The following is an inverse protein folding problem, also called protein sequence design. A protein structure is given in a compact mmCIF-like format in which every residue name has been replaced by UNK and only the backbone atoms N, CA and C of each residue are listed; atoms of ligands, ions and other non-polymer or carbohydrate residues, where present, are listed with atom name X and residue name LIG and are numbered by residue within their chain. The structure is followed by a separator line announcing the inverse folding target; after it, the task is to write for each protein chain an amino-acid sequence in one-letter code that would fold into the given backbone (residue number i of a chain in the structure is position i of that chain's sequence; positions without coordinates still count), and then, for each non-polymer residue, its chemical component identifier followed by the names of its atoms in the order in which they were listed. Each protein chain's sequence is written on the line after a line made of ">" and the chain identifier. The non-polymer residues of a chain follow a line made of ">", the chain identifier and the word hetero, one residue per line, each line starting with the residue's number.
data_IF_030584673255
#
_entry.id   IF_030584673255
#
_cell.length_a   1.000
_cell.length_b   1.000
_cell.length_c   1.000
_cell.angle_alpha   90.00
_cell.angle_beta   90.00
_cell.angle_gamma   90.00
#
_symmetry.space_group_name_H-M   'P 1'
#
loop_
_entity.id
_entity.type
_entity.pdbx_description
1 polymer ?
#
# COMPACT_ATOMS: atom_id res chain seq x y z
N UNK A 1 -30.50 23.91 -19.53
CA UNK A 1 -30.48 24.59 -21.07
C UNK A 1 -29.19 25.02 -21.05
N UNK A 2 -28.06 24.86 -22.19
CA UNK A 2 -27.03 25.72 -22.27
C UNK A 2 -27.34 26.82 -23.41
N UNK A 3 -26.91 28.36 -22.78
CA UNK A 3 -27.78 29.34 -23.76
C UNK A 3 -26.62 29.79 -24.78
N UNK A 4 -25.44 29.90 -23.94
CA UNK A 4 -23.89 29.91 -24.68
C UNK A 4 -22.46 29.59 -23.98
N UNK A 5 -21.26 29.13 -24.34
CA UNK A 5 -20.39 28.75 -23.79
C UNK A 5 -19.96 29.23 -22.54
N UNK A 6 -20.41 30.54 -22.11
CA UNK A 6 -20.77 31.01 -20.68
C UNK A 6 -22.00 30.85 -19.49
N UNK A 7 -23.27 30.66 -20.35
CA UNK A 7 -24.17 30.53 -19.45
C UNK A 7 -24.98 29.60 -19.92
N UNK A 8 -25.20 28.43 -18.63
CA UNK A 8 -26.59 27.80 -18.51
C UNK A 8 -27.56 27.96 -17.48
N UNK A 9 -28.44 27.84 -18.43
CA UNK A 9 -30.09 28.06 -17.88
C UNK A 9 -29.93 26.66 -16.78
N UNK A 10 -30.38 27.37 -15.68
CA UNK A 10 -30.35 25.88 -14.92
C UNK A 10 -32.55 25.83 -14.83
N UNK A 11 -33.15 24.76 -14.45
CA UNK A 11 -34.21 24.71 -13.95
C UNK A 11 -34.35 24.25 -12.39
N UNK A 12 -34.47 24.89 -11.45
CA UNK A 12 -34.42 24.07 -10.14
C UNK A 12 -35.73 24.03 -9.48
N UNK A 13 -36.34 22.95 -9.49
CA UNK A 13 -37.34 22.08 -8.88
C UNK A 13 -37.46 22.81 -7.09
N UNK A 14 -37.96 22.88 -6.69
CA UNK A 14 -38.18 23.48 -4.85
C UNK A 14 -39.83 22.55 -4.67
N UNK A 15 -39.41 21.27 -3.62
CA UNK A 15 -40.65 20.72 -3.25
C UNK A 15 -40.18 20.94 -1.65
N UNK A 16 -41.23 21.17 -1.09
CA UNK A 16 -41.27 21.07 0.46
C UNK A 16 -42.85 20.85 1.27
N UNK A 17 -42.43 21.64 2.61
CA UNK A 17 -43.90 21.81 3.64
C UNK A 17 -43.80 22.77 4.29
N UNK A 18 -44.66 23.23 4.30
CA UNK A 18 -45.22 24.61 5.25
C UNK A 18 -46.59 24.36 5.74
N UNK A 19 -46.47 23.96 7.19
CA UNK A 19 -47.61 23.46 8.21
C UNK A 19 -48.27 22.52 7.77
N UNK A 20 -47.24 21.38 7.12
CA UNK A 20 -48.36 19.93 6.70
C UNK A 20 -48.51 20.48 5.45
N UNK A 21 -48.06 21.39 4.73
CA UNK A 21 -49.15 21.45 3.29
C UNK A 21 -47.97 21.09 2.50
N UNK A 22 -48.03 20.40 1.71
CA UNK A 22 -47.11 19.75 0.43
C UNK A 22 -47.19 21.34 -0.63
N UNK A 23 -45.68 22.04 -0.88
CA UNK A 23 -46.22 22.57 -1.97
C UNK A 23 -44.72 22.01 -2.76
N UNK A 24 -45.29 22.87 -4.51
CA UNK A 24 -43.93 22.62 -5.23
C UNK A 24 -44.14 24.03 -6.00
N UNK A 25 -42.99 24.31 -6.43
CA UNK A 25 -42.33 25.51 -7.65
C UNK A 25 -41.37 25.01 -8.32
N UNK A 26 -41.38 26.09 -9.51
CA UNK A 26 -39.92 25.70 -10.12
C UNK A 26 -39.57 27.31 -10.76
N UNK A 27 -38.21 27.51 -10.44
CA UNK A 27 -37.95 28.63 -10.78
C UNK A 27 -36.69 28.07 -11.57
N UNK A 28 -36.41 29.54 -12.50
CA UNK A 28 -34.96 29.33 -13.89
C UNK A 28 -33.91 30.45 -12.92
N UNK A 29 -32.66 29.87 -13.22
CA UNK A 29 -31.36 31.10 -12.66
C UNK A 29 -30.47 30.17 -14.08
N UNK A 30 -29.45 31.47 -14.25
CA UNK A 30 -28.55 31.30 -14.77
C UNK A 30 -27.09 31.13 -14.06
N UNK A 31 -26.53 29.80 -14.75
CA UNK A 31 -25.37 30.02 -14.12
C UNK A 31 -23.98 30.07 -14.99
N UNK A 32 -23.50 31.10 -14.63
CA UNK A 32 -22.43 32.31 -15.86
C UNK A 32 -20.98 31.54 -15.25
N UNK A 33 -20.60 30.74 -16.05
CA UNK A 33 -18.94 30.39 -15.68
C UNK A 33 -18.17 31.72 -16.41
N UNK A 34 -17.30 31.41 -15.61
CA UNK A 34 -15.64 32.77 -16.10
C UNK A 34 -14.71 32.55 -16.21
N UNK A 35 -14.02 32.42 -16.82
CA UNK A 35 -12.36 32.38 -17.04
C UNK A 35 -11.54 32.52 -15.65
N UNK A 36 -10.94 31.91 -15.21
CA UNK A 36 -9.71 32.02 -14.56
C UNK A 36 -8.24 31.54 -15.01
N UNK A 37 -7.64 31.72 -14.19
CA UNK A 37 -5.83 31.22 -14.15
C UNK A 37 -6.46 30.19 -13.32
N UNK A 38 -6.07 29.04 -13.48
CA UNK A 38 -5.83 27.88 -12.06
C UNK A 38 -4.84 27.86 -11.46
N UNK A 39 -4.80 28.30 -10.04
CA UNK A 39 -3.85 28.24 -9.32
C UNK A 39 -2.87 26.93 -9.34
N UNK A 40 -3.30 25.61 -9.31
CA UNK A 40 -2.72 24.51 -9.74
C UNK A 40 -1.82 24.32 -11.16
N UNK A 41 -2.73 24.98 -12.22
CA UNK A 41 -1.71 24.74 -13.74
C UNK A 41 -0.54 25.61 -13.47
N UNK A 42 -0.49 26.94 -12.67
CA UNK A 42 0.40 27.67 -12.81
C UNK A 42 1.74 27.15 -11.89
N UNK A 43 1.03 26.43 -10.78
CA UNK A 43 2.20 26.38 -10.02
C UNK A 43 2.94 24.96 -10.57
N UNK A 44 2.04 24.12 -11.35
CA UNK A 44 2.31 22.63 -11.78
C UNK A 44 3.81 23.21 -13.17
N UNK A 45 3.25 24.14 -13.82
CA UNK A 45 4.18 25.10 -14.47
C UNK A 45 5.07 25.51 -13.91
N UNK A 46 5.10 26.54 -13.38
CA UNK A 46 6.09 26.90 -12.38
C UNK A 46 6.90 26.19 -11.74
N UNK A 47 7.12 24.80 -11.96
CA UNK A 47 8.12 24.07 -11.16
C UNK A 47 7.98 24.58 -9.64
N UNK A 48 6.93 24.51 -9.31
CA UNK A 48 6.79 24.85 -8.16
C UNK A 48 6.70 23.07 -6.97
N UNK A 49 7.45 23.10 -6.07
CA UNK A 49 7.14 21.56 -5.30
C UNK A 49 7.89 21.87 -3.64
N UNK A 50 7.29 21.34 -2.93
CA UNK A 50 7.16 21.04 -1.54
C UNK A 50 7.84 20.32 -0.91
N UNK A 51 7.61 18.83 -1.51
CA UNK A 51 8.44 17.32 -1.27
C UNK A 51 9.01 17.04 -2.15
N UNK A 52 9.91 15.77 -2.21
CA UNK A 52 10.59 14.77 -2.79
C UNK A 52 10.48 13.68 -2.03
N UNK A 53 10.21 12.40 -2.62
CA UNK A 53 10.02 10.87 -2.01
C UNK A 53 10.80 10.73 -2.42
N UNK A 54 11.56 9.74 -2.04
CA UNK A 54 12.71 9.01 -2.77
C UNK A 54 12.41 7.77 -2.86
N UNK A 55 12.14 6.35 -3.24
CA UNK A 55 12.31 5.50 -3.33
C UNK A 55 13.87 4.43 -3.66
N UNK A 56 13.77 3.92 -2.11
CA UNK A 56 15.49 3.47 -2.27
C UNK A 56 15.62 1.57 -2.15
N UNK A 57 15.98 0.89 -2.28
CA UNK A 57 16.02 -0.18 -1.69
C UNK A 57 17.21 0.06 -0.07
N UNK A 58 16.94 -1.29 0.74
CA UNK A 58 17.43 -1.85 2.00
C UNK A 58 18.61 -2.93 1.43
N UNK A 59 19.80 -2.69 1.17
CA UNK A 59 21.15 -4.15 1.02
C UNK A 59 20.70 -4.37 -0.67
N UNK A 60 20.22 -4.11 -1.58
CA UNK A 60 20.09 -4.30 -3.32
C UNK A 60 19.45 -3.66 -3.73
N UNK A 61 19.33 -3.45 -5.39
CA UNK A 61 18.96 -3.16 -6.13
C UNK A 61 17.50 -3.21 -6.04
N UNK A 62 16.10 -2.26 -6.34
CA UNK A 62 14.87 -2.74 -6.78
C UNK A 62 14.60 -3.29 -8.11
N UNK A 63 13.44 -4.15 -8.55
CA UNK A 63 13.38 -4.92 -9.56
C UNK A 63 12.47 -3.63 -10.25
N UNK A 64 12.39 -3.14 -11.54
CA UNK A 64 11.56 -2.38 -12.53
C UNK A 64 9.97 -3.02 -11.75
N UNK A 65 9.65 -3.93 -11.36
CA UNK A 65 8.07 -4.48 -10.89
C UNK A 65 7.98 -4.24 -9.50
N UNK A 66 9.09 -3.91 -9.43
CA UNK A 66 8.65 -3.44 -7.65
C UNK A 66 8.72 -1.93 -7.44
N UNK A 67 9.72 -1.24 -8.05
CA UNK A 67 9.61 -0.11 -8.76
C UNK A 67 7.92 0.37 -8.77
N UNK A 68 7.69 -0.19 -10.32
CA UNK A 68 6.36 -0.27 -10.54
C UNK A 68 5.22 -0.33 -9.58
N UNK A 69 5.54 -1.38 -8.78
CA UNK A 69 4.27 -2.01 -7.98
C UNK A 69 4.64 -0.66 -6.78
N UNK A 70 5.35 0.15 -6.46
CA UNK A 70 5.58 0.71 -5.06
C UNK A 70 4.99 2.42 -5.58
N UNK A 71 5.36 2.82 -6.78
CA UNK A 71 4.91 3.94 -7.86
C UNK A 71 3.40 3.80 -7.47
N UNK A 72 2.54 2.27 -8.26
CA UNK A 72 1.89 2.64 -8.45
C UNK A 72 0.61 2.86 -6.94
N UNK A 73 1.11 2.55 -5.73
CA UNK A 73 0.40 2.61 -4.68
C UNK A 73 0.05 4.13 -4.25
N UNK A 74 0.88 5.03 -5.15
CA UNK A 74 0.55 6.22 -4.78
C UNK A 74 -0.53 6.75 -5.74
N UNK A 75 -1.13 6.15 -6.63
CA UNK A 75 -2.53 6.73 -7.15
C UNK A 75 -3.40 6.23 -6.37
N UNK A 76 -3.10 4.88 -6.11
CA UNK A 76 -4.54 4.34 -4.98
C UNK A 76 -4.35 4.93 -3.86
N UNK A 77 -3.47 5.43 -3.06
CA UNK A 77 -3.71 6.10 -1.67
C UNK A 77 -3.93 8.07 -2.23
N UNK A 78 -3.98 8.12 -3.33
CA UNK A 78 -4.32 10.02 -3.87
C UNK A 78 -6.01 9.57 -4.09
N UNK A 79 -6.42 8.54 -4.20
CA UNK A 79 -8.14 8.48 -4.48
C UNK A 79 -8.15 8.01 -3.86
N UNK A 80 -7.53 7.83 -2.14
CA UNK A 80 -8.57 7.29 -0.92
C UNK A 80 -8.30 8.07 0.12
N UNK A 81 -8.08 9.62 -0.50
CA UNK A 81 -7.73 10.85 0.55
C UNK A 81 -8.48 12.39 -0.47
N UNK A 82 -9.14 12.87 0.38
CA UNK A 82 -9.68 14.09 0.19
C UNK A 82 -8.78 14.76 -1.24
N UNK A 83 -10.00 15.37 -2.55
CA UNK A 83 -9.12 15.69 -3.02
C UNK A 83 -8.61 17.82 -2.87
N UNK A 84 -7.51 18.02 -2.71
CA UNK A 84 -6.34 19.01 -2.64
C UNK A 84 -5.73 19.63 -3.83
N UNK A 85 -6.27 21.15 -4.03
CA UNK A 85 -5.37 21.44 -5.56
C UNK A 85 -4.20 21.17 -5.32
N UNK A 86 -3.40 21.25 -3.80
CA UNK A 86 -1.85 20.87 -4.11
C UNK A 86 -1.52 19.18 -4.02
N UNK A 87 -2.19 18.66 -4.32
CA UNK A 87 -1.74 17.09 -4.41
C UNK A 87 -1.98 16.60 -6.18
N UNK A 88 -0.66 17.17 -6.26
CA UNK A 88 0.11 16.63 -7.93
C UNK A 88 1.36 16.62 -7.89
N UNK A 89 1.85 15.48 -8.55
CA UNK A 89 2.98 15.36 -8.96
C UNK A 89 3.24 16.11 -10.01
N UNK A 90 4.87 17.21 -9.56
CA UNK A 90 5.20 18.24 -10.54
C UNK A 90 6.41 17.75 -11.33
N UNK A 91 7.21 16.45 -11.11
CA UNK A 91 8.03 16.03 -11.69
C UNK A 91 8.28 14.38 -11.08
N UNK A 92 8.17 13.31 -12.16
CA UNK A 92 8.91 11.78 -11.41
C UNK A 92 9.46 11.17 -12.06
N UNK A 93 10.31 10.21 -11.82
CA UNK A 93 11.39 9.19 -12.59
C UNK A 93 12.34 8.46 -11.83
N UNK A 94 13.29 7.92 -12.82
CA UNK A 94 14.27 6.58 -12.51
C UNK A 94 15.07 8.00 -12.39
N UNK A 95 16.12 7.15 -11.49
CA UNK A 95 17.52 7.77 -10.95
C UNK A 95 18.41 6.67 -10.76
N UNK A 96 19.33 6.52 -10.36
CA UNK A 96 20.38 5.88 -10.32
C UNK A 96 20.42 5.44 -8.66
N UNK A 97 20.21 4.08 -8.58
CA UNK A 97 19.41 3.72 -7.51
C UNK A 97 17.84 3.73 -6.79
N UNK A 98 17.31 3.92 -7.60
CA UNK A 98 15.61 4.44 -7.81
C UNK A 98 14.94 5.19 -7.95
N UNK A 99 13.88 5.56 -7.26
CA UNK A 99 12.91 6.52 -8.23
C UNK A 99 12.21 7.40 -7.29
N UNK A 100 12.40 8.69 -7.97
CA UNK A 100 12.40 9.88 -6.89
C UNK A 100 10.49 10.45 -7.73
N UNK A 101 9.74 10.85 -6.52
CA UNK A 101 8.60 11.40 -6.91
C UNK A 101 8.60 13.46 -6.18
N UNK A 102 8.61 14.13 -6.94
CA UNK A 102 8.30 15.61 -6.78
C UNK A 102 7.42 16.19 -6.16
N UNK A 103 6.60 16.07 -5.20
CA UNK A 103 4.81 16.56 -5.10
C UNK A 103 4.48 18.06 -4.19
N UNK A 104 3.75 18.55 -4.67
CA UNK A 104 3.35 19.79 -4.31
C UNK A 104 2.91 20.09 -2.81
N UNK A 105 2.98 18.86 -2.61
CA UNK A 105 2.42 19.03 -0.89
C UNK A 105 3.42 17.98 -0.07
N UNK A 106 3.70 18.98 0.97
CA UNK A 106 4.36 17.68 2.39
C UNK A 106 3.25 16.96 2.67
N UNK A 107 2.16 17.17 3.04
CA UNK A 107 0.94 16.02 3.68
C UNK A 107 0.95 15.13 2.80
N UNK A 108 0.77 15.11 1.19
CA UNK A 108 0.89 14.20 0.28
C UNK A 108 1.64 13.01 0.22
N UNK A 109 3.33 13.71 0.37
CA UNK A 109 4.33 13.26 0.59
C UNK A 109 4.60 12.30 1.93
N UNK A 110 4.41 12.82 2.92
CA UNK A 110 4.09 12.18 4.59
C UNK A 110 2.98 11.11 4.66
N UNK A 111 1.54 11.35 4.13
CA UNK A 111 1.20 10.46 3.95
C UNK A 111 1.32 9.29 2.82
N UNK A 112 1.66 9.53 2.01
CA UNK A 112 2.31 8.25 1.13
C UNK A 112 3.20 7.78 1.46
N UNK A 113 3.83 8.03 1.84
CA UNK A 113 5.65 7.41 2.90
C UNK A 113 4.94 6.65 3.80
N UNK A 114 4.09 7.26 5.21
CA UNK A 114 3.29 6.14 5.50
C UNK A 114 2.25 4.73 5.21
N UNK A 115 1.88 4.85 3.91
CA UNK A 115 0.87 4.24 3.37
C UNK A 115 2.19 2.93 2.72
N UNK A 116 3.50 3.35 2.10
CA UNK A 116 3.95 2.58 1.65
C UNK A 116 5.15 1.99 3.27
N UNK A 117 5.57 2.38 4.05
CA UNK A 117 5.48 1.40 5.52
C UNK A 117 4.69 0.55 5.56
N UNK A 118 3.57 0.84 5.48
CA UNK A 118 2.49 0.27 6.40
C UNK A 118 2.04 -1.18 5.43
N UNK A 119 2.31 -1.52 4.42
CA UNK A 119 2.29 -2.07 3.13
C UNK A 119 3.25 -3.22 3.17
N UNK A 120 4.89 -2.46 2.81
CA UNK A 120 5.76 -3.01 2.19
C UNK A 120 7.02 -3.18 3.55
N UNK A 121 6.22 -2.43 4.68
CA UNK A 121 7.74 -2.08 5.77
C UNK A 121 8.58 -1.01 5.11
N UNK A 122 9.95 -1.42 6.09
CA UNK A 122 11.12 -0.63 5.67
C UNK A 122 10.90 0.29 6.43
N UNK A 123 12.10 1.26 5.90
CA UNK A 123 12.45 2.72 6.93
C UNK A 123 12.32 3.88 5.67
N UNK A 124 11.96 4.80 6.58
CA UNK A 124 11.78 6.17 5.92
C UNK A 124 12.81 7.06 6.85
N UNK A 125 13.78 8.03 6.34
CA UNK A 125 13.92 9.49 6.55
C UNK A 125 13.77 10.84 5.87
N UNK A 126 13.70 11.80 6.99
CA UNK A 126 12.94 12.72 6.42
C UNK A 126 14.15 13.91 6.49
N UNK A 127 14.06 14.49 6.15
CA UNK A 127 15.09 15.65 5.75
C UNK A 127 14.11 17.20 5.65
N UNK A 128 14.61 18.07 6.16
CA UNK A 128 14.13 19.67 5.90
C UNK A 128 15.20 20.30 5.26
N UNK A 129 14.95 21.37 3.88
CA UNK A 129 15.82 22.44 3.56
C UNK A 129 15.05 23.55 3.42
N UNK A 130 15.80 24.93 4.17
CA UNK A 130 15.31 26.17 3.80
C UNK A 130 15.31 26.46 2.59
N UNK A 131 14.47 26.79 1.85
CA UNK A 131 14.41 27.51 0.41
C UNK A 131 14.38 28.74 0.23
N UNK A 132 14.05 29.79 1.42
CA UNK A 132 13.58 30.64 1.54
C UNK A 132 13.21 31.32 2.63
N UNK A 133 12.58 32.90 2.63
CA UNK A 133 11.50 33.60 3.71
C UNK A 133 10.43 34.33 2.98
N UNK A 134 9.27 33.78 3.64
CA UNK A 134 8.51 34.61 3.62
C UNK A 134 7.43 34.69 4.53
N UNK A 135 7.14 36.44 4.49
CA UNK A 135 6.38 36.81 5.87
C UNK A 135 7.09 36.86 7.32
N UNK A 136 8.86 36.55 7.44
CA UNK A 136 9.44 36.46 8.44
C UNK A 136 9.40 35.01 8.74
N UNK A 137 8.40 33.84 7.88
CA UNK A 137 8.78 32.46 7.55
C UNK A 137 9.59 32.34 7.12
N UNK A 138 10.35 30.57 7.33
CA UNK A 138 11.12 30.05 6.78
C UNK A 138 10.51 29.18 5.72
N UNK A 139 10.63 29.09 4.41
CA UNK A 139 9.99 28.41 3.53
C UNK A 139 10.62 27.61 3.21
N UNK A 140 10.57 25.53 3.44
CA UNK A 140 11.36 24.75 3.58
C UNK A 140 10.70 23.57 2.67
N UNK A 141 11.64 22.56 2.01
CA UNK A 141 11.03 21.72 1.24
C UNK A 141 11.53 20.21 1.71
N UNK A 142 10.82 19.48 1.85
CA UNK A 142 10.97 18.39 2.46
C UNK A 142 11.65 16.81 1.49
N UNK A 143 12.20 16.26 2.41
CA UNK A 143 12.80 15.38 1.30
C UNK A 143 13.05 14.12 2.17
N UNK A 144 12.07 12.95 1.60
CA UNK A 144 11.80 11.43 2.46
C UNK A 144 12.10 10.74 1.71
N UNK A 145 13.66 10.15 1.96
CA UNK A 145 13.94 8.68 1.83
C UNK A 145 13.29 7.69 2.35
N UNK A 146 12.70 6.63 1.39
CA UNK A 146 12.20 5.38 1.77
C UNK A 146 12.84 4.09 1.44
N UNK A 147 12.94 3.28 1.94
CA UNK A 147 14.05 2.00 1.59
C UNK A 147 13.21 1.08 1.60
N UNK A 148 12.73 0.34 0.39
CA UNK A 148 11.45 -1.10 0.33
C UNK A 148 12.99 -2.08 1.01
N UNK A 149 12.70 -2.90 2.25
CA UNK A 149 13.25 -4.51 2.62
C UNK A 149 13.25 -4.87 1.38
N UNK A 150 14.45 -6.15 1.66
CA UNK A 150 14.47 -7.36 1.03
C UNK A 150 13.24 -8.38 1.22
N UNK A 151 12.51 -8.44 2.26
CA UNK A 151 11.50 -8.82 2.61
C UNK A 151 9.85 -8.63 2.25
N UNK A 152 8.81 -9.37 2.46
CA UNK A 152 7.29 -9.50 2.21
C UNK A 152 7.05 -9.67 3.51
N UNK A 153 5.67 -9.36 3.17
CA UNK A 153 4.95 -10.18 4.24
C UNK A 153 4.54 -11.50 3.91
N UNK A 154 4.29 -12.22 4.65
CA UNK A 154 4.07 -13.97 4.21
C UNK A 154 5.35 -14.44 4.21
N UNK A 155 6.81 -14.16 4.00
CA UNK A 155 7.66 -15.16 3.27
C UNK A 155 8.47 -15.55 4.78
N UNK A 156 8.71 -17.14 4.42
CA UNK A 156 9.23 -17.53 5.53
C UNK A 156 11.09 -17.55 5.77
N UNK A 157 11.41 -16.94 7.03
CA UNK A 157 12.67 -16.69 7.11
C UNK A 157 13.27 -18.08 8.43
N UNK A 158 14.66 -18.29 8.14
CA UNK A 158 14.86 -19.52 9.43
C UNK A 158 15.78 -18.89 10.23
N UNK A 159 15.44 -18.97 11.61
CA UNK A 159 16.43 -18.38 12.30
C UNK A 159 16.50 -19.51 13.50
N UNK A 160 17.75 -19.20 14.29
CA UNK A 160 18.16 -20.59 15.01
C UNK A 160 17.46 -21.67 14.87
N UNK A 161 17.79 -22.19 13.68
CA UNK A 161 17.32 -23.57 13.65
C UNK A 161 15.41 -23.67 13.07
N UNK A 162 14.80 -22.51 13.55
CA UNK A 162 13.19 -22.55 13.65
C UNK A 162 13.14 -21.76 12.41
N UNK A 163 11.83 -22.22 11.62
CA UNK A 163 11.18 -21.31 10.66
C UNK A 163 9.85 -20.51 11.08
N UNK A 164 10.33 -19.32 10.51
CA UNK A 164 8.96 -18.24 10.74
C UNK A 164 8.46 -17.47 9.55
N UNK A 165 7.39 -17.12 9.61
CA UNK A 165 6.75 -16.57 8.74
C UNK A 165 6.56 -14.78 9.18
N UNK A 166 7.12 -13.66 8.14
CA UNK A 166 6.94 -12.33 8.36
C UNK A 166 5.14 -12.10 8.38
N UNK A 167 4.35 -11.76 9.91
CA UNK A 167 2.77 -11.66 9.68
C UNK A 167 2.83 -10.00 9.82
N UNK A 168 3.47 -8.78 10.38
CA UNK A 168 3.46 -7.81 10.09
C UNK A 168 4.57 -7.04 10.56
N UNK A 169 4.61 -5.65 9.74
CA UNK A 169 5.69 -5.10 9.84
C UNK A 169 5.34 -3.81 11.59
N UNK A 170 6.84 -3.76 11.56
CA UNK A 170 6.45 -2.64 12.87
C UNK A 170 7.43 -1.70 12.97
N UNK A 171 7.74 -0.43 13.63
CA UNK A 171 8.92 0.66 13.45
C UNK A 171 10.04 0.13 13.17
N UNK A 172 10.17 -0.74 13.97
CA UNK A 172 11.48 -1.16 13.81
C UNK A 172 11.91 -2.45 13.58
N UNK A 173 11.30 -2.89 12.61
CA UNK A 173 11.58 -4.16 11.88
C UNK A 173 9.98 -4.91 11.88
N UNK A 174 9.78 -6.25 12.18
CA UNK A 174 8.60 -6.85 12.20
C UNK A 174 8.26 -8.02 13.31
N UNK A 175 7.16 -7.96 13.18
CA UNK A 175 6.48 -9.32 13.82
C UNK A 175 6.66 -10.30 13.12
N UNK A 176 7.05 -11.34 13.39
CA UNK A 176 7.50 -13.14 13.17
C UNK A 176 6.02 -14.22 13.69
N UNK A 177 6.10 -15.07 12.80
CA UNK A 177 5.25 -16.02 13.56
C UNK A 177 5.97 -16.84 13.44
N UNK A 178 5.98 -17.66 14.04
CA UNK A 178 6.46 -19.52 14.12
C UNK A 178 5.50 -20.08 13.12
N UNK A 179 5.72 -20.63 12.15
CA UNK A 179 5.16 -21.87 11.33
C UNK A 179 4.50 -23.17 12.21
N UNK A 180 5.47 -23.53 13.30
CA UNK A 180 4.94 -25.15 14.14
C UNK A 180 3.80 -25.04 15.08
N UNK A 181 4.50 -23.62 16.03
CA UNK A 181 3.18 -23.08 17.12
C UNK A 181 2.58 -21.86 17.35
N UNK A 182 1.87 -21.71 18.02
CA UNK A 182 1.22 -20.37 18.37
C UNK A 182 2.42 -19.66 18.90
N UNK A 183 2.93 -19.00 18.39
CA UNK A 183 4.25 -18.12 19.14
C UNK A 183 4.79 -16.82 17.83
N UNK A 184 4.74 -15.98 18.57
CA UNK A 184 5.25 -14.46 17.95
C UNK A 184 6.14 -13.65 18.48
N UNK A 185 7.09 -13.35 17.67
CA UNK A 185 8.26 -12.74 18.42
C UNK A 185 8.45 -11.45 17.48
N UNK A 186 9.19 -9.97 18.13
CA UNK A 186 9.65 -8.73 16.98
C UNK A 186 11.14 -8.94 16.70
N UNK A 187 11.37 -8.93 15.63
CA UNK A 187 12.11 -8.85 15.01
C UNK A 187 13.06 -7.66 14.15
N UNK A 188 14.18 -7.37 14.78
CA UNK A 188 14.53 -5.80 14.42
C UNK A 188 15.17 -5.76 13.10
N UNK A 189 15.23 -4.46 12.56
CA UNK A 189 15.41 -4.72 11.29
C UNK A 189 17.28 -5.28 10.81
N UNK A 190 17.99 -4.50 11.69
CA UNK A 190 19.33 -5.58 11.80
C UNK A 190 19.30 -7.11 12.09
N UNK A 191 18.29 -7.35 12.81
CA UNK A 191 18.31 -9.02 12.98
C UNK A 191 17.59 -9.82 11.56
N UNK A 192 16.78 -9.04 10.77
CA UNK A 192 16.08 -9.12 9.38
C UNK A 192 17.02 -9.25 8.95
N UNK A 193 18.07 -8.20 8.38
CA UNK A 193 19.38 -8.71 7.95
C UNK A 193 19.98 -9.78 7.25
N UNK A 194 20.15 -10.26 8.95
CA UNK A 194 20.83 -11.92 9.35
C UNK A 194 20.45 -12.62 8.83
N UNK A 195 18.97 -12.93 8.65
CA UNK A 195 18.10 -13.83 7.95
C UNK A 195 18.11 -14.31 6.46
N UNK A 196 17.87 -15.54 6.42
CA UNK A 196 17.92 -15.88 5.11
C UNK A 196 16.00 -16.30 4.85
N UNK A 197 15.63 -15.41 3.57
CA UNK A 197 14.35 -16.28 2.94
C UNK A 197 14.23 -17.28 2.36
N UNK A 198 13.96 -18.33 2.69
CA UNK A 198 13.68 -19.72 2.67
C UNK A 198 12.46 -20.21 1.85
N UNK A 199 11.85 -19.56 1.98
CA UNK A 199 10.56 -19.25 0.91
C UNK A 199 10.05 -17.67 0.82
N UNK A 200 9.47 -17.60 -0.54
CA UNK A 200 9.05 -16.19 -1.12
C UNK A 200 7.52 -16.27 -0.88
N UNK A 201 6.66 -15.40 -0.29
CA UNK A 201 4.88 -15.04 0.17
C UNK A 201 4.87 -15.46 -1.34
N UNK A 202 5.59 -14.80 -3.00
CA UNK A 202 5.02 -14.97 -3.90
C UNK A 202 5.06 -16.43 -4.62
N UNK A 203 5.52 -17.19 -3.68
CA UNK A 203 5.52 -18.52 -4.01
C UNK A 203 5.12 -19.69 -3.57
N UNK A 204 4.37 -19.21 -2.41
CA UNK A 204 3.10 -19.87 -2.15
C UNK A 204 2.46 -20.51 -2.63
N UNK A 205 1.22 -21.22 -2.14
CA UNK A 205 0.41 -21.82 -3.28
C UNK A 205 -1.16 -22.14 -2.02
N UNK A 206 -1.76 -21.48 -2.33
CA UNK A 206 -3.43 -22.08 -1.96
C UNK A 206 -3.94 -23.18 -2.79
N UNK A 207 -4.04 -24.45 -1.73
CA UNK A 207 -4.44 -25.63 -2.41
C UNK A 207 -5.50 -26.35 -1.43
N UNK A 208 -6.52 -26.59 -2.16
CA UNK A 208 -7.99 -27.45 -1.38
C UNK A 208 -7.52 -28.74 -0.87
N UNK A 209 -8.72 -28.79 0.42
CA UNK A 209 -8.36 -30.31 0.80
C UNK A 209 -8.99 -31.18 0.33
N UNK A 210 -8.33 -32.41 -0.43
CA UNK A 210 -9.11 -33.31 -0.22
C UNK A 210 -9.76 -34.03 0.57
N UNK A 211 -8.71 -34.46 1.76
CA UNK A 211 -9.01 -35.14 2.90
C UNK A 211 -8.52 -34.48 3.87
N UNK A 212 -9.05 -34.47 5.13
CA UNK A 212 -8.81 -34.07 6.74
C UNK A 212 -8.77 -34.84 7.70
N UNK A 213 -7.55 -35.64 8.17
CA UNK A 213 -7.05 -36.17 9.17
C UNK A 213 -7.39 -35.49 10.49
N UNK A 214 -7.05 -36.31 11.75
CA UNK A 214 -7.11 -35.11 13.21
C UNK A 214 -5.61 -34.51 13.24
N UNK A 215 -4.40 -34.96 12.21
CA UNK A 215 -3.10 -33.96 11.87
C UNK A 215 -2.95 -33.47 10.99
N UNK A 216 -3.77 -34.28 9.52
CA UNK A 216 -2.76 -33.93 8.52
C UNK A 216 -3.54 -33.67 7.35
N UNK A 217 -3.52 -33.20 6.26
CA UNK A 217 -4.42 -32.80 5.02
C UNK A 217 -3.92 -33.39 4.13
N UNK A 218 -4.56 -34.52 2.63
CA UNK A 218 -4.29 -34.59 1.63
C UNK A 218 -4.59 -33.60 0.75
N UNK A 219 -3.58 -33.10 -0.39
CA UNK A 219 -4.01 -32.03 -0.79
C UNK A 219 -3.45 -32.31 -2.85
N UNK A 220 -4.41 -31.95 -3.46
CA UNK A 220 -3.19 -32.14 -5.48
C UNK A 220 -2.04 -31.19 -4.95
N UNK A 221 -0.62 -31.82 -5.60
CA UNK A 221 0.11 -31.20 -5.80
C UNK A 221 -0.26 -29.93 -7.05
N UNK A 222 -0.22 -28.84 -7.18
CA UNK A 222 -0.23 -28.48 -8.90
C UNK A 222 0.55 -29.22 -9.91
N UNK A 223 2.02 -29.23 -9.11
CA UNK A 223 3.38 -29.15 -10.12
C UNK A 223 3.10 -30.55 -10.90
N UNK A 224 2.79 -31.49 -10.62
CA UNK A 224 2.42 -32.60 -10.83
C UNK A 224 1.45 -33.83 -10.77
N UNK A 225 -0.04 -32.97 -10.07
CA UNK A 225 -1.07 -33.21 -10.13
C UNK A 225 -0.84 -34.85 -9.19
N UNK A 226 -0.18 -34.95 -8.08
CA UNK A 226 -0.01 -36.18 -7.44
C UNK A 226 -0.40 -35.93 -6.38
N UNK A 227 -1.37 -36.76 -5.44
CA UNK A 227 -1.80 -36.44 -4.00
C UNK A 227 -0.57 -36.63 -3.13
N UNK A 228 -0.68 -35.71 -2.37
CA UNK A 228 0.74 -35.58 -1.03
C UNK A 228 0.03 -34.98 0.38
N UNK A 229 0.49 -35.25 1.50
CA UNK A 229 0.16 -35.15 2.75
C UNK A 229 1.07 -33.74 3.42
N UNK A 230 0.26 -32.85 4.20
CA UNK A 230 1.10 -32.37 4.92
C UNK A 230 0.19 -31.98 5.96
N UNK A 231 1.17 -31.87 7.49
CA UNK A 231 0.79 -31.75 8.49
C UNK A 231 -0.20 -30.45 8.42
N UNK A 232 -1.54 -30.40 9.55
CA UNK A 232 -1.79 -29.46 10.01
C UNK A 232 -1.06 -28.32 10.45
N UNK A 233 -1.86 -27.02 9.83
CA UNK A 233 -0.79 -25.88 10.90
C UNK A 233 -1.77 -25.59 12.38
N UNK A 234 -0.86 -25.28 13.18
CA UNK A 234 -1.51 -25.07 14.43
C UNK A 234 -2.49 -24.17 14.73
N UNK A 235 -3.09 -23.35 14.17
CA UNK A 235 -4.23 -22.55 13.96
C UNK A 235 -5.26 -23.32 13.04
N UNK A 236 -5.34 -24.29 12.41
CA UNK A 236 -6.35 -24.75 11.84
C UNK A 236 -7.38 -25.26 12.78
N UNK A 237 -8.75 -24.49 12.10
CA UNK A 237 -10.09 -24.75 12.48
C UNK A 237 -10.82 -25.90 11.97
N UNK A 238 -10.53 -26.81 11.57
CA UNK A 238 -11.38 -27.83 11.08
C UNK A 238 -12.31 -27.37 10.33
N UNK A 239 -12.78 -26.57 9.92
CA UNK A 239 -13.43 -25.99 9.30
C UNK A 239 -13.21 -25.36 7.63
N UNK A 240 -11.61 -25.23 7.26
CA UNK A 240 -10.97 -24.52 6.24
C UNK A 240 -11.17 -25.46 4.76
N UNK A 241 -11.82 -25.10 3.83
CA UNK A 241 -11.90 -25.82 2.55
C UNK A 241 -10.71 -25.95 1.89
N UNK A 242 -9.61 -24.57 1.89
CA UNK A 242 -8.31 -24.64 1.65
C UNK A 242 -7.30 -24.58 2.65
N UNK A 243 -5.98 -24.94 2.12
CA UNK A 243 -4.47 -24.46 2.71
C UNK A 243 -3.50 -23.80 2.62
N UNK A 244 -2.92 -22.54 3.16
CA UNK A 244 -1.38 -22.26 2.12
C UNK A 244 -0.48 -23.43 2.52
N UNK A 245 0.33 -23.48 1.37
CA UNK A 245 1.08 -24.22 1.12
C UNK A 245 2.96 -23.91 0.42
N UNK A 246 3.93 -23.85 1.28
CA UNK A 246 4.89 -23.05 0.70
C UNK A 246 6.31 -24.87 0.78
N UNK A 247 7.26 -24.61 -0.39
CA UNK A 247 8.12 -25.76 -0.22
C UNK A 247 9.29 -24.86 0.13
N UNK A 248 9.80 -25.94 1.61
CA UNK A 248 10.78 -25.29 2.38
C UNK A 248 11.52 -26.79 2.52
N UNK A 249 13.16 -26.18 2.08
CA UNK A 249 14.07 -27.59 2.19
C UNK A 249 13.44 -28.62 1.31
N UNK A 250 12.86 -28.85 0.24
CA UNK A 250 12.48 -29.20 -0.85
C UNK A 250 10.88 -30.49 0.01
N UNK A 251 10.08 -29.95 0.69
CA UNK A 251 9.21 -30.53 1.79
C UNK A 251 8.16 -29.46 1.47
N UNK A 252 7.09 -29.91 1.09
CA UNK A 252 5.60 -28.82 1.86
C UNK A 252 5.28 -28.73 2.74
N UNK A 253 5.24 -27.47 3.02
CA UNK A 253 4.77 -26.99 4.47
C UNK A 253 3.33 -26.19 4.66
N UNK A 254 2.45 -26.88 4.77
CA UNK A 254 1.33 -26.16 5.58
C UNK A 254 1.59 -24.42 6.40
N UNK A 255 1.53 -23.54 6.02
CA UNK A 255 1.29 -22.42 6.91
C UNK A 255 0.33 -22.07 7.80
N UNK A 256 0.29 -21.51 8.99
CA UNK A 256 -0.25 -20.58 9.93
C UNK A 256 -1.03 -19.58 8.63
N UNK A 257 -2.59 -18.97 9.23
CA UNK A 257 -3.08 -17.85 8.37
C UNK A 257 -2.14 -16.31 8.92
N UNK A 258 -1.61 -15.83 7.88
CA UNK A 258 -1.30 -14.44 8.27
C UNK A 258 -2.86 -13.81 8.41
N UNK A 259 -2.68 -12.84 9.70
CA UNK A 259 -3.79 -11.92 9.81
C UNK A 259 -3.82 -10.84 8.70
N UNK A 260 -4.13 -10.68 7.63
CA UNK A 260 -3.73 -10.19 6.34
C UNK A 260 -3.97 -10.54 4.90
N UNK A 261 -4.42 -11.76 5.19
CA UNK A 261 -4.89 -12.42 3.21
C UNK A 261 -5.77 -12.16 3.20
N UNK A 262 -6.75 -12.00 4.07
CA UNK A 262 -8.27 -11.46 3.33
C UNK A 262 -8.20 -10.35 3.23
N UNK A 263 -7.17 -9.87 1.69
CA UNK A 263 -8.17 -8.70 1.10
C UNK A 263 -8.57 -9.29 -0.10
N UNK A 264 -9.25 -9.82 -0.25
CA UNK A 264 -9.89 -9.80 -1.87
C UNK A 264 -9.88 -8.39 -2.22
N UNK A 265 -9.56 -8.59 -3.48
CA UNK A 265 -9.53 -6.93 -4.37
C UNK A 265 -11.04 -6.09 -4.06
#
# INVERSE_FOLDING_TARGET
>A
EEIDERNTRLSVQVTGYIDDIEFEDIHTSIARISNSVCPTCTRKAGNYFEATVQLRSSGRKLTEDELTSLRTTFDTYIESIDPDPMFFINNEGNVTGGYDMVLGSKALARGWTKHLLRRFGGTSKETNSVVGRKDGEDVTRLTISYRKPAFNLGDVIRKQGRYWQIHAWQKDGALISSIDRQERTGLTWRDLEKTIVVSQASEHLEVEILKRDSSAVDFMDPNDWKVRTVSLPYDDDGSQGSLHIALIADEWVALPRTAGGDVSE
#
